data_IF_219288388925
#
_entry.id   IF_219288388925
#
_cell.length_a   1.000
_cell.length_b   1.000
_cell.length_c   1.000
_cell.angle_alpha   90.00
_cell.angle_beta   90.00
_cell.angle_gamma   90.00
#
_symmetry.space_group_name_H-M   'P 1'
#
loop_
_entity.id
_entity.type
_entity.pdbx_description
1 polymer ?
#
# COMPACT_ATOMS: atom_id res chain seq x y z
N UNK A 1 -16.69 -6.91 4.07
CA UNK A 1 -17.37 -5.52 3.27
C UNK A 1 -17.45 -6.68 1.64
N UNK A 2 -17.57 -5.72 0.73
CA UNK A 2 -17.19 -6.36 -0.58
C UNK A 2 -15.71 -5.83 -0.84
N UNK A 3 -14.71 -6.45 -1.43
CA UNK A 3 -13.45 -5.74 -1.79
C UNK A 3 -13.90 -5.04 -3.10
N UNK A 4 -13.71 -4.04 -3.82
CA UNK A 4 -13.56 -3.40 -4.90
C UNK A 4 -13.11 -3.79 -5.76
N UNK A 5 -13.14 -3.74 -7.81
CA UNK A 5 -12.39 -4.30 -7.96
C UNK A 5 -11.27 -3.91 -8.24
N UNK A 6 -10.72 -2.87 -7.72
CA UNK A 6 -9.33 -2.37 -7.62
C UNK A 6 -8.47 -2.92 -6.50
N UNK A 7 -9.36 -3.31 -5.50
CA UNK A 7 -8.68 -3.84 -4.09
C UNK A 7 -8.55 -5.26 -4.52
N UNK A 8 -9.58 -5.89 -5.32
CA UNK A 8 -9.48 -7.37 -5.79
C UNK A 8 -8.40 -7.76 -5.94
N UNK A 9 -8.02 -7.06 -7.41
CA UNK A 9 -6.72 -7.00 -7.78
C UNK A 9 -5.49 -7.22 -7.38
N UNK A 10 -5.70 -5.95 -6.68
CA UNK A 10 -4.46 -5.75 -5.48
C UNK A 10 -3.78 -6.63 -4.92
N UNK A 11 -4.77 -7.38 -4.13
CA UNK A 11 -4.48 -8.45 -3.34
C UNK A 11 -4.32 -9.92 -4.00
N UNK A 12 -4.80 -10.13 -5.46
CA UNK A 12 -4.52 -11.48 -6.54
C UNK A 12 -2.93 -11.01 -7.04
N UNK A 13 -2.33 -10.03 -6.69
CA UNK A 13 -0.98 -9.43 -6.72
C UNK A 13 0.28 -10.18 -6.09
N UNK A 14 -0.32 -9.55 -4.67
CA UNK A 14 0.69 -10.50 -3.58
C UNK A 14 0.77 -11.42 -3.09
N UNK A 15 2.21 -12.19 -2.51
CA UNK A 15 2.26 -13.21 -2.08
C UNK A 15 0.69 -13.89 -1.57
N UNK A 16 0.47 -14.82 -1.96
CA UNK A 16 -0.69 -15.81 -0.98
C UNK A 16 -0.77 -15.29 0.59
N UNK A 17 -0.08 -15.58 1.20
CA UNK A 17 0.47 -15.90 2.50
C UNK A 17 -0.28 -14.06 2.98
N UNK A 18 0.14 -13.14 2.61
CA UNK A 18 0.00 -11.67 3.05
C UNK A 18 -1.89 -11.43 1.98
N UNK A 19 -2.27 -12.41 1.52
CA UNK A 19 -3.85 -11.63 1.24
C UNK A 19 -5.06 -11.47 2.26
N UNK A 20 -4.84 -12.08 3.15
CA UNK A 20 -6.07 -12.21 4.26
C UNK A 20 -5.55 -10.72 4.67
N UNK A 21 -4.12 -10.87 5.65
CA UNK A 21 -3.91 -9.27 6.18
C UNK A 21 -4.31 -8.33 4.84
N UNK A 22 -3.58 -8.37 3.63
CA UNK A 22 -4.34 -6.89 2.93
C UNK A 22 -5.52 -7.21 2.54
N UNK A 23 -6.39 -8.15 2.58
CA UNK A 23 -7.97 -7.85 2.52
C UNK A 23 -8.52 -7.06 3.34
N UNK A 24 -8.02 -7.29 4.65
CA UNK A 24 -8.19 -6.70 6.22
C UNK A 24 -8.46 -5.17 5.97
N UNK A 25 -6.75 -4.74 6.01
CA UNK A 25 -6.26 -3.57 5.79
C UNK A 25 -7.27 -2.58 4.53
N UNK A 26 -7.12 -3.39 3.23
CA UNK A 26 -8.40 -2.55 2.11
C UNK A 26 -9.98 -2.57 2.68
N UNK A 27 -10.14 -3.52 3.30
CA UNK A 27 -11.73 -3.21 4.21
C UNK A 27 -11.79 -2.19 4.89
N UNK A 28 -10.76 -2.10 6.13
CA UNK A 28 -11.04 -1.25 7.04
C UNK A 28 -10.39 0.17 6.86
N UNK A 29 -10.28 0.38 5.32
CA UNK A 29 -9.80 1.39 4.56
C UNK A 29 -8.36 2.09 5.78
N UNK A 30 -7.50 1.32 5.52
CA UNK A 30 -6.27 1.27 6.45
C UNK A 30 -5.44 2.94 5.85
N UNK A 31 -5.31 3.50 7.06
CA UNK A 31 -4.31 4.57 7.32
C UNK A 31 -3.03 4.09 7.05
N UNK A 32 -2.72 5.11 6.40
CA UNK A 32 -1.27 4.80 5.56
C UNK A 32 -0.42 6.19 5.30
N UNK A 33 1.12 5.56 5.13
CA UNK A 33 1.73 6.40 5.46
C UNK A 33 2.99 6.41 3.85
N UNK A 34 3.23 7.55 3.53
CA UNK A 34 4.26 7.11 1.91
C UNK A 34 5.68 7.51 2.78
N UNK A 35 6.42 6.88 2.33
CA UNK A 35 8.00 6.99 2.97
C UNK A 35 9.00 7.07 2.08
N UNK A 36 9.75 7.66 2.02
CA UNK A 36 11.15 7.01 0.59
C UNK A 36 11.88 5.73 1.57
N UNK A 37 11.74 4.35 1.53
CA UNK A 37 12.13 3.05 1.50
C UNK A 37 13.55 2.92 1.03
N UNK A 38 14.20 2.79 2.54
CA UNK A 38 15.89 2.42 2.16
C UNK A 38 16.36 0.77 2.30
N UNK A 39 15.44 0.52 2.49
CA UNK A 39 15.15 -1.49 3.59
C UNK A 39 15.27 -2.30 2.26
N UNK A 40 14.91 -2.21 0.80
CA UNK A 40 15.23 -3.17 -0.46
C UNK A 40 16.17 -2.45 -1.25
N UNK A 41 16.71 -3.16 -2.14
CA UNK A 41 17.65 -2.95 -3.02
C UNK A 41 17.18 -2.09 -4.29
N UNK A 42 17.79 -2.08 -5.31
CA UNK A 42 17.60 -1.14 -6.31
C UNK A 42 16.29 -1.81 -7.47
N UNK A 43 16.17 -3.18 -6.84
CA UNK A 43 15.05 -3.69 -7.78
C UNK A 43 13.33 -3.69 -7.46
N UNK A 44 13.46 -2.67 -6.09
CA UNK A 44 12.05 -2.28 -5.51
C UNK A 44 12.27 -1.13 -5.65
N UNK A 45 11.01 0.06 -5.90
CA UNK A 45 10.64 1.44 -6.35
C UNK A 45 10.81 2.07 -4.87
N UNK A 46 11.43 3.35 -4.76
CA UNK A 46 11.94 3.58 -4.02
C UNK A 46 11.10 4.67 -2.84
N UNK A 47 9.38 4.52 -3.10
CA UNK A 47 8.58 4.90 -2.23
C UNK A 47 7.90 3.89 -1.70
N UNK A 48 7.63 3.35 -0.21
CA UNK A 48 6.78 2.05 0.20
C UNK A 48 5.09 3.23 0.31
N UNK A 49 4.49 2.32 0.11
CA UNK A 49 3.09 2.88 1.03
C UNK A 49 2.70 1.60 2.15
N UNK A 50 3.17 2.17 3.36
CA UNK A 50 2.93 1.58 4.78
C UNK A 50 1.48 2.26 5.59
N UNK A 51 1.21 0.98 6.42
CA UNK A 51 -0.28 0.70 6.94
C UNK A 51 0.71 1.44 8.01
N UNK A 52 -0.06 2.86 8.76
CA UNK A 52 0.08 3.58 10.02
C UNK A 52 0.29 2.59 11.24
N UNK A 53 1.35 2.35 12.06
CA UNK A 53 1.44 1.64 13.39
C UNK A 53 1.82 0.50 13.03
N UNK A 54 1.65 0.14 11.79
CA UNK A 54 2.18 -1.14 11.81
C UNK A 54 3.66 -1.36 10.82
N UNK A 55 4.34 -2.72 10.78
CA UNK A 55 5.08 -2.87 9.88
C UNK A 55 5.12 -3.55 8.24
N UNK A 56 3.37 -3.63 8.25
CA UNK A 56 3.40 -4.27 6.58
C UNK A 56 3.39 -3.05 5.29
N UNK A 57 3.44 -3.25 4.40
CA UNK A 57 3.72 -2.33 3.37
C UNK A 57 2.43 -3.17 2.13
N UNK A 58 2.02 -2.22 1.73
CA UNK A 58 0.54 -2.16 0.73
C UNK A 58 1.50 -2.17 -0.48
N UNK A 59 1.83 -1.38 -0.79
CA UNK A 59 2.59 -1.15 -2.61
C UNK A 59 4.21 -0.47 -2.11
N UNK A 60 4.82 -0.77 -3.23
CA UNK A 60 5.87 -0.01 -3.73
C UNK A 60 5.76 0.92 -5.02
N UNK A 61 6.13 2.20 -4.90
CA UNK A 61 6.23 3.08 -6.22
C UNK A 61 7.21 3.79 -6.59
N UNK A 62 7.57 4.60 -7.89
CA UNK A 62 8.50 5.15 -7.97
C UNK A 62 8.81 6.50 -7.81
N UNK A 63 7.14 7.28 -7.74
CA UNK A 63 6.93 8.80 -6.91
C UNK A 63 6.20 8.55 -6.08
N UNK A 64 6.19 9.44 -5.12
CA UNK A 64 5.66 10.02 -3.92
C UNK A 64 3.88 10.04 -4.79
N UNK A 65 3.71 11.04 -5.59
CA UNK A 65 2.64 10.89 -6.56
C UNK A 65 1.83 9.77 -6.76
N UNK A 66 2.41 9.12 -7.54
CA UNK A 66 1.86 7.83 -8.02
C UNK A 66 1.82 6.47 -6.62
N UNK A 67 2.50 7.18 -5.50
CA UNK A 67 2.12 5.95 -4.38
C UNK A 67 0.58 6.62 -3.85
N UNK A 68 0.70 7.66 -4.03
CA UNK A 68 -0.60 8.90 -3.64
C UNK A 68 -2.23 8.00 -4.06
N UNK A 69 -1.84 8.15 -5.62
CA UNK A 69 -2.86 7.90 -6.23
C UNK A 69 -3.35 6.25 -6.44
N UNK A 70 -1.96 5.46 -6.10
CA UNK A 70 -2.66 4.13 -6.14
C UNK A 70 -3.52 3.97 -4.57
N UNK A 71 -2.82 4.48 -3.52
CA UNK A 71 -3.14 4.23 -2.07
C UNK A 71 -4.99 4.89 -2.24
N UNK A 72 -5.27 5.46 -3.17
CA UNK A 72 -6.85 6.77 -3.01
C UNK A 72 -7.67 5.66 -4.19
N UNK A 73 -6.72 5.28 -5.25
CA UNK A 73 -7.40 4.33 -5.93
C UNK A 73 -7.86 2.61 -4.95
N UNK A 74 -7.08 2.56 -4.01
CA UNK A 74 -7.17 1.38 -3.42
C UNK A 74 -8.37 1.53 -2.21
N UNK A 75 -8.36 3.04 -1.96
CA UNK A 75 -9.56 3.41 -0.77
C UNK A 75 -9.06 3.56 0.58
N UNK A 76 -7.52 3.67 0.56
CA UNK A 76 -6.78 3.92 1.81
C UNK A 76 -6.81 5.56 2.35
N UNK A 77 -6.41 5.78 3.42
CA UNK A 77 -6.23 7.28 4.05
C UNK A 77 -5.06 7.27 4.31
N UNK A 78 -4.20 7.94 3.30
CA UNK A 78 -2.79 8.65 3.21
C UNK A 78 -2.87 9.84 4.30
N UNK A 79 -2.09 9.79 5.84
CA UNK A 79 -1.62 10.90 6.35
C UNK A 79 -0.80 11.18 6.30
N UNK A 80 0.31 11.12 6.03
CA UNK A 80 1.73 11.55 5.72
C UNK A 80 2.30 11.04 4.43
N UNK A 81 3.06 12.59 3.74
CA UNK A 81 4.02 11.73 2.64
C UNK A 81 5.04 12.37 3.08
N UNK A 82 6.24 11.57 3.15
CA UNK A 82 7.92 12.43 3.13
C UNK A 82 8.57 12.34 1.74
N UNK A 83 8.58 13.10 1.52
CA UNK A 83 9.43 13.39 0.07
C UNK A 83 10.78 13.50 0.22
#
# INVERSE_FOLDING_TARGET
MRLSVAQANHVAKVFPECRTEMTDFLEASAEVVIYRQNECGSDVPPYAIAVAGTAFWIDCCETPEEATALADSLGLKVLEVRR
#
